data_IF_138693367153
#
_entry.id   IF_138693367153
#
_cell.length_a   1.000
_cell.length_b   1.000
_cell.length_c   1.000
_cell.angle_alpha   90.00
_cell.angle_beta   90.00
_cell.angle_gamma   90.00
#
_symmetry.space_group_name_H-M   'P 1'
#
loop_
_entity.id
_entity.type
_entity.pdbx_description
1 polymer ?
#
# COMPACT_ATOMS: atom_id res chain seq x y z
N UNK A 1 7.14 42.49 -11.14
CA UNK A 1 5.79 42.00 -11.26
C UNK A 1 5.33 41.19 -12.15
N UNK A 2 4.36 40.61 -11.69
CA UNK A 2 3.74 39.07 -12.73
C UNK A 2 3.25 39.37 -14.06
N UNK A 3 3.29 40.79 -13.98
CA UNK A 3 2.67 41.56 -15.46
C UNK A 3 3.78 41.54 -16.89
N UNK A 4 5.21 41.78 -15.98
CA UNK A 4 5.73 42.14 -17.00
C UNK A 4 6.84 40.67 -17.80
N UNK A 5 6.41 39.52 -16.86
CA UNK A 5 6.74 38.35 -17.53
C UNK A 5 5.91 37.10 -17.27
N UNK A 6 5.14 37.43 -18.06
CA UNK A 6 3.81 36.51 -18.08
C UNK A 6 3.98 34.91 -17.95
N UNK A 7 4.98 34.43 -18.98
CA UNK A 7 5.41 33.40 -19.29
C UNK A 7 5.89 32.77 -17.96
N UNK A 8 7.47 33.44 -17.75
CA UNK A 8 8.15 33.02 -16.66
C UNK A 8 7.44 32.48 -15.06
N UNK A 9 6.07 33.40 -14.93
CA UNK A 9 5.01 33.77 -13.67
C UNK A 9 4.28 32.15 -13.90
N UNK A 10 4.00 32.16 -15.20
CA UNK A 10 2.96 31.07 -15.82
C UNK A 10 3.70 29.33 -15.79
N UNK A 11 4.68 29.73 -15.92
CA UNK A 11 5.98 28.21 -16.01
C UNK A 11 6.63 28.07 -14.43
N UNK A 12 6.50 29.12 -13.62
CA UNK A 12 6.84 29.07 -11.88
C UNK A 12 5.50 28.44 -11.41
N UNK A 13 4.22 28.87 -11.77
CA UNK A 13 2.82 28.58 -11.42
C UNK A 13 2.66 26.68 -11.67
N UNK A 14 3.14 26.48 -13.00
CA UNK A 14 2.61 25.47 -12.88
C UNK A 14 3.18 24.55 -12.66
N UNK A 15 5.04 24.72 -12.34
CA UNK A 15 5.88 23.85 -11.46
C UNK A 15 5.81 23.86 -10.47
N UNK A 16 5.32 24.61 -9.48
CA UNK A 16 4.74 25.04 -8.27
C UNK A 16 3.46 23.69 -8.04
N UNK A 17 2.46 23.70 -8.83
CA UNK A 17 1.10 23.03 -8.61
C UNK A 17 1.69 21.84 -8.83
N UNK A 18 1.94 21.21 -9.80
CA UNK A 18 2.67 19.86 -10.12
C UNK A 18 3.76 19.29 -9.46
N UNK A 19 4.46 20.04 -8.70
CA UNK A 19 5.51 19.65 -7.84
C UNK A 19 4.46 19.34 -5.88
N UNK A 20 3.84 20.06 -6.08
CA UNK A 20 2.72 19.86 -4.95
C UNK A 20 1.56 19.11 -4.63
N UNK A 21 1.20 19.13 -6.15
CA UNK A 21 0.21 18.05 -6.33
C UNK A 21 0.63 16.18 -5.96
N UNK A 22 1.92 15.94 -6.65
CA UNK A 22 2.62 15.13 -6.58
C UNK A 22 2.84 14.98 -5.03
N UNK A 23 3.25 15.40 -4.71
CA UNK A 23 3.78 15.27 -2.78
C UNK A 23 2.74 14.76 -2.32
N UNK A 24 1.20 15.72 -2.39
CA UNK A 24 0.12 15.74 -1.71
C UNK A 24 -0.31 14.23 -1.94
N UNK A 25 -0.16 14.28 -3.52
CA UNK A 25 -0.94 12.90 -3.84
C UNK A 25 -0.18 11.60 -3.22
N UNK A 26 1.40 11.74 -3.01
CA UNK A 26 2.64 10.88 -2.67
C UNK A 26 1.92 10.67 -1.18
N UNK A 27 1.81 11.83 -0.13
CA UNK A 27 1.32 11.87 1.36
C UNK A 27 -0.36 10.84 0.81
N UNK A 28 -1.62 11.07 0.45
CA UNK A 28 -2.63 10.43 0.69
C UNK A 28 -2.68 8.97 0.56
N UNK A 29 -2.01 8.98 -0.80
CA UNK A 29 -1.70 7.73 -1.36
C UNK A 29 -0.91 6.34 -0.03
N UNK A 30 -0.10 7.11 0.61
CA UNK A 30 0.92 6.52 1.99
C UNK A 30 -0.06 6.27 3.26
N UNK A 31 -1.26 7.36 3.53
CA UNK A 31 -2.09 6.91 4.21
C UNK A 31 -2.76 6.01 4.08
N UNK A 32 -3.60 5.64 2.76
CA UNK A 32 -4.65 5.05 2.29
C UNK A 32 -4.25 3.89 2.23
N UNK A 33 -2.86 3.05 1.82
CA UNK A 33 -2.27 2.07 1.50
C UNK A 33 -1.62 1.59 2.90
N UNK A 34 -1.67 2.46 4.05
CA UNK A 34 -1.45 1.83 5.79
C UNK A 34 -2.64 1.30 6.12
N UNK A 35 -3.81 2.53 5.94
CA UNK A 35 -5.16 2.17 5.85
C UNK A 35 -5.61 0.48 5.64
N UNK A 36 -5.47 0.55 4.40
CA UNK A 36 -5.78 -0.86 3.48
C UNK A 36 -5.10 -1.97 3.92
N UNK A 37 -3.61 -1.82 4.64
CA UNK A 37 -2.82 -3.15 4.93
C UNK A 37 -3.66 -3.58 6.60
N UNK A 38 -3.93 -2.47 7.11
CA UNK A 38 -4.51 -2.91 8.58
C UNK A 38 -5.64 -3.40 8.54
N UNK A 39 -6.89 -2.68 7.58
CA UNK A 39 -7.63 -3.62 7.14
C UNK A 39 -7.85 -4.84 6.59
N UNK A 40 -6.60 -5.19 5.96
CA UNK A 40 -6.74 -6.52 4.84
C UNK A 40 -5.92 -7.24 5.97
N UNK A 41 -4.88 -7.21 6.69
CA UNK A 41 -4.62 -8.28 7.76
C UNK A 41 -5.32 -8.40 9.03
N UNK A 42 -6.20 -7.53 9.11
CA UNK A 42 -7.34 -8.01 10.65
C UNK A 42 -8.41 -9.06 9.77
N UNK A 43 -8.33 -9.69 8.49
CA UNK A 43 -9.19 -10.07 7.69
C UNK A 43 -8.62 -11.59 7.13
N UNK A 44 -7.15 -11.50 7.08
CA UNK A 44 -6.60 -12.41 6.17
C UNK A 44 -6.31 -13.86 7.19
N UNK A 45 -7.29 -15.23 7.26
CA UNK A 45 -7.17 -16.40 7.75
C UNK A 45 -5.90 -17.36 6.57
N UNK A 46 -5.69 -18.05 7.90
CA UNK A 46 -4.47 -19.05 7.39
C UNK A 46 -5.63 -20.09 7.11
N UNK A 47 -5.65 -20.78 5.78
CA UNK A 47 -5.90 -21.79 5.42
C UNK A 47 -5.44 -23.19 5.19
N UNK A 48 -5.22 -23.80 6.44
CA UNK A 48 -4.82 -25.67 6.32
C UNK A 48 -5.97 -26.49 5.69
N UNK A 49 -5.51 -26.88 4.47
CA UNK A 49 -6.15 -27.74 3.41
C UNK A 49 -5.58 -29.17 4.19
N UNK A 50 -7.04 -29.95 4.11
CA UNK A 50 -6.94 -31.16 4.16
C UNK A 50 -6.70 -32.27 3.31
N UNK A 51 -6.06 -33.31 3.64
CA UNK A 51 -5.96 -34.48 2.77
C UNK A 51 -7.17 -35.13 2.23
N UNK A 52 -7.69 -34.69 0.68
CA UNK A 52 -8.71 -35.39 -0.27
C UNK A 52 -8.41 -36.56 -0.75
N UNK A 53 -9.69 -37.32 -1.52
CA UNK A 53 -9.33 -38.34 -2.35
C UNK A 53 -7.82 -38.25 -3.34
N UNK A 54 -7.84 -37.03 -3.82
CA UNK A 54 -7.18 -36.73 -4.83
C UNK A 54 -5.68 -35.92 -4.60
N UNK A 55 -5.85 -36.10 -3.47
CA UNK A 55 -4.33 -35.38 -2.74
C UNK A 55 -2.83 -36.40 -3.17
N UNK A 56 -1.73 -35.46 -4.16
CA UNK A 56 -0.59 -36.00 -4.13
C UNK A 56 0.56 -35.53 -3.22
N UNK A 57 -0.14 -35.15 -1.93
CA UNK A 57 1.30 -34.58 -0.69
C UNK A 57 1.92 -35.87 -0.41
N UNK A 58 2.93 -36.07 -0.12
CA UNK A 58 3.97 -36.64 1.11
C UNK A 58 2.82 -37.42 1.85
N UNK A 59 2.17 -36.27 2.58
CA UNK A 59 1.63 -35.91 3.94
C UNK A 59 0.31 -36.68 4.02
N UNK A 60 -0.02 -36.88 2.33
CA UNK A 60 -1.77 -37.59 2.26
C UNK A 60 -1.10 -38.53 1.64
N UNK A 61 -0.33 -39.60 2.29
CA UNK A 61 -0.16 -40.86 2.11
C UNK A 61 -1.43 -42.08 2.14
N UNK A 62 -2.08 -41.83 3.28
CA UNK A 62 -3.23 -42.89 3.77
C UNK A 62 -4.34 -42.33 3.13
N UNK A 63 -3.83 -41.59 2.32
CA UNK A 63 -5.46 -41.01 1.51
C UNK A 63 -6.11 -39.77 2.09
N UNK A 64 -7.45 -39.75 2.16
CA UNK A 64 -8.55 -38.89 2.67
C UNK A 64 -8.30 -39.02 4.62
N UNK A 65 -8.46 -37.76 4.94
CA UNK A 65 -8.22 -37.32 6.25
C UNK A 65 -8.80 -38.05 6.79
N UNK A 66 -8.99 -39.34 8.11
CA UNK A 66 -10.35 -39.25 8.43
C UNK A 66 -11.39 -38.47 9.85
N UNK A 67 -12.12 -38.72 10.39
CA UNK A 67 -12.90 -37.68 11.37
C UNK A 67 -12.22 -37.43 12.63
N UNK A 68 -11.73 -38.57 13.08
CA UNK A 68 -10.53 -38.64 14.49
C UNK A 68 -9.67 -37.68 14.48
N UNK A 69 -8.70 -37.75 13.01
CA UNK A 69 -7.73 -37.02 13.06
C UNK A 69 -7.95 -35.45 12.62
N UNK A 70 -8.85 -35.35 11.94
CA UNK A 70 -9.57 -34.22 11.57
C UNK A 70 -9.92 -32.76 12.98
N UNK A 71 -10.51 -33.48 14.03
CA UNK A 71 -10.82 -33.55 15.79
C UNK A 71 -9.64 -32.94 16.35
N UNK A 72 -8.82 -34.11 16.10
CA UNK A 72 -7.55 -34.10 16.85
C UNK A 72 -6.42 -32.52 16.03
N UNK A 73 -6.72 -32.34 14.81
CA UNK A 73 -6.11 -31.06 14.73
C UNK A 73 -7.02 -29.86 14.96
N UNK A 74 -8.14 -29.86 14.79
CA UNK A 74 -8.81 -28.52 15.83
C UNK A 74 -8.54 -28.27 16.94
N UNK A 75 -8.39 -29.58 17.51
CA UNK A 75 -8.16 -29.32 19.46
C UNK A 75 -7.00 -29.24 19.46
N UNK A 76 -6.09 -29.15 18.49
CA UNK A 76 -4.41 -28.81 18.75
C UNK A 76 -4.35 -27.80 18.30
N UNK A 77 -4.97 -26.71 17.57
CA UNK A 77 -5.40 -25.38 17.07
C UNK A 77 -6.23 -24.74 17.93
N UNK A 78 -7.10 -25.18 18.45
CA UNK A 78 -7.60 -24.74 19.31
C UNK A 78 -7.00 -24.16 21.23
N UNK A 79 -5.95 -25.17 20.99
CA UNK A 79 -4.80 -25.44 22.07
C UNK A 79 -4.04 -24.12 22.15
N UNK A 80 -3.77 -23.61 20.59
CA UNK A 80 -2.85 -22.76 20.72
C UNK A 80 -3.23 -20.71 21.51
N UNK A 81 -4.26 -20.82 21.78
CA UNK A 81 -4.17 -19.64 22.31
C UNK A 81 -3.81 -19.19 23.15
N UNK A 82 -3.25 -17.68 23.15
CA UNK A 82 -3.96 -16.69 22.77
C UNK A 82 -3.84 -16.75 21.03
N UNK A 83 -2.64 -17.48 20.39
CA UNK A 83 -2.11 -17.16 19.25
C UNK A 83 -3.22 -17.13 18.06
N UNK A 84 -4.55 -18.56 18.35
CA UNK A 84 -5.42 -18.66 17.14
C UNK A 84 -6.78 -18.23 18.19
N UNK A 85 -7.55 -17.34 17.33
CA UNK A 85 -8.49 -16.26 17.81
C UNK A 85 -9.40 -17.05 17.89
N UNK A 86 -9.66 -17.71 16.69
CA UNK A 86 -10.75 -18.58 15.73
C UNK A 86 -10.65 -19.65 15.16
N UNK A 87 -10.88 -20.93 14.87
CA UNK A 87 -10.91 -21.47 13.95
C UNK A 87 -12.16 -22.19 13.42
N UNK A 88 -12.41 -22.06 11.86
CA UNK A 88 -13.66 -22.14 11.38
C UNK A 88 -13.52 -23.61 10.50
N UNK A 89 -13.97 -24.24 10.32
CA UNK A 89 -14.04 -25.63 9.46
C UNK A 89 -14.62 -25.22 8.23
N UNK A 90 -14.18 -25.56 7.37
CA UNK A 90 -14.84 -26.05 5.84
C UNK A 90 -15.03 -26.67 5.14
N UNK A 91 -16.10 -27.31 5.11
CA UNK A 91 -16.82 -28.73 4.58
C UNK A 91 -16.28 -28.13 2.57
N UNK A 92 -16.06 -29.53 2.22
CA UNK A 92 -16.10 -29.24 0.51
C UNK A 92 -17.38 -29.02 0.15
N UNK A 93 -18.84 -28.67 0.76
CA UNK A 93 -19.91 -28.20 0.04
C UNK A 93 -19.45 -27.00 0.00
N UNK A 94 -19.12 -26.14 1.30
CA UNK A 94 -18.48 -24.73 1.23
C UNK A 94 -17.70 -24.21 0.67
N UNK A 95 -16.25 -25.00 0.26
CA UNK A 95 -15.70 -24.73 -0.41
C UNK A 95 -15.78 -24.28 -1.79
N UNK A 96 -16.89 -25.60 -2.43
CA UNK A 96 -17.35 -25.26 -3.38
C UNK A 96 -18.06 -24.42 -3.54
N UNK A 97 -19.10 -23.64 -2.97
CA UNK A 97 -20.22 -22.81 -2.80
C UNK A 97 -19.08 -21.55 -3.06
N UNK A 98 -18.20 -21.14 -2.10
CA UNK A 98 -17.50 -19.78 -2.23
C UNK A 98 -16.35 -19.99 -3.59
N UNK A 99 -15.92 -21.16 -4.60
CA UNK A 99 -15.05 -20.95 -5.42
C UNK A 99 -16.49 -20.95 -6.69
N UNK A 100 -17.44 -21.48 -6.41
CA UNK A 100 -18.60 -20.81 -7.77
C UNK A 100 -18.70 -19.19 -7.32
N UNK A 101 -19.17 -18.37 -5.83
CA UNK A 101 -19.03 -17.16 -6.28
C UNK A 101 -17.72 -16.65 -6.62
N UNK A 102 -16.59 -16.73 -5.95
CA UNK A 102 -15.25 -16.19 -6.54
C UNK A 102 -15.35 -16.15 -8.24
N UNK A 103 -15.79 -17.24 -8.72
CA UNK A 103 -15.33 -17.78 -10.09
C UNK A 103 -16.71 -17.93 -11.04
N UNK A 104 -17.37 -16.54 -10.70
CA UNK A 104 -19.01 -16.77 -11.20
C UNK A 104 -18.92 -16.77 -12.77
N UNK A 105 -17.78 -15.69 -13.29
CA UNK A 105 -17.79 -15.45 -15.01
C UNK A 105 -16.87 -16.68 -15.63
N UNK A 106 -16.43 -17.66 -14.81
CA UNK A 106 -15.58 -18.65 -15.89
C UNK A 106 -16.28 -19.94 -15.27
N UNK A 107 -15.92 -20.33 -16.63
CA UNK A 107 -16.30 -21.70 -17.28
C UNK A 107 -15.57 -22.96 -16.26
N UNK A 108 -15.06 -22.60 -15.20
CA UNK A 108 -14.41 -23.55 -14.20
C UNK A 108 -15.38 -23.94 -13.08
N UNK A 109 -16.16 -22.64 -12.78
CA UNK A 109 -17.48 -22.68 -12.19
C UNK A 109 -18.61 -23.50 -11.88
N UNK A 110 -18.43 -24.08 -13.54
CA UNK A 110 -19.58 -24.97 -13.98
C UNK A 110 -19.13 -26.53 -13.74
N UNK A 111 -17.72 -26.47 -13.62
CA UNK A 111 -17.15 -28.07 -14.11
C UNK A 111 -16.81 -28.66 -13.30
N UNK A 112 -17.07 -27.73 -11.82
CA UNK A 112 -16.07 -27.70 -10.56
C UNK A 112 -17.03 -28.47 -9.83
N UNK A 113 -16.74 -29.99 -9.50
CA UNK A 113 -17.60 -31.15 -8.12
C UNK A 113 -16.92 -30.61 -6.64
N UNK A 114 -17.96 -31.19 -6.13
CA UNK A 114 -17.89 -31.34 -4.53
C UNK A 114 -16.46 -32.63 -3.99
N UNK A 115 -15.94 -33.55 -5.41
CA UNK A 115 -15.09 -34.09 -4.44
C UNK A 115 -13.69 -33.25 -5.09
N UNK A 116 -13.62 -32.40 -6.00
CA UNK A 116 -12.39 -31.98 -6.26
C UNK A 116 -12.12 -30.96 -5.33
N UNK A 117 -12.92 -30.48 -4.17
CA UNK A 117 -12.72 -29.43 -3.40
C UNK A 117 -12.29 -30.00 -2.15
N UNK A 118 -10.98 -29.16 -1.56
CA UNK A 118 -10.33 -29.91 -0.27
C UNK A 118 -11.10 -29.26 0.91
N UNK A 119 -11.30 -29.91 1.87
CA UNK A 119 -11.68 -29.60 3.18
C UNK A 119 -10.77 -28.67 3.46
N UNK A 120 -10.65 -27.76 4.74
CA UNK A 120 -9.78 -26.91 4.82
C UNK A 120 -9.99 -26.32 6.33
N UNK A 121 -9.43 -25.98 7.63
CA UNK A 121 -9.28 -25.05 8.18
C UNK A 121 -8.93 -23.82 8.42
N UNK A 122 -10.09 -22.95 8.45
CA UNK A 122 -9.71 -21.26 8.23
C UNK A 122 -8.85 -20.76 9.61
N UNK A 123 -7.89 -20.17 10.32
CA UNK A 123 -7.26 -19.81 11.39
C UNK A 123 -7.32 -18.73 11.37
N UNK A 124 -7.84 -17.79 12.27
CA UNK A 124 -7.90 -16.37 12.14
C UNK A 124 -6.63 -16.09 13.32
N UNK A 125 -5.36 -15.58 13.57
CA UNK A 125 -4.58 -15.21 14.74
C UNK A 125 -5.08 -13.77 14.86
N UNK A 126 -4.56 -13.99 16.22
CA UNK A 126 -4.42 -12.94 16.85
C UNK A 126 -3.51 -11.69 16.67
N UNK A 127 -2.43 -12.34 16.24
CA UNK A 127 -1.14 -11.58 15.01
C UNK A 127 -0.80 -12.21 14.21
N UNK A 128 -0.86 -11.26 13.17
CA UNK A 128 -0.91 -12.00 11.96
C UNK A 128 0.44 -12.65 11.41
N UNK A 129 1.38 -11.32 11.94
CA UNK A 129 2.58 -11.87 11.54
C UNK A 129 3.38 -13.32 12.48
N UNK A 130 2.90 -13.70 12.90
CA UNK A 130 3.38 -15.06 13.28
C UNK A 130 2.61 -16.68 12.46
N UNK A 131 2.01 -15.99 11.55
CA UNK A 131 1.94 -17.25 10.85
C UNK A 131 2.99 -18.44 10.36
N UNK A 132 4.11 -18.10 10.77
CA UNK A 132 5.16 -18.80 10.43
C UNK A 132 4.93 -20.14 11.64
N UNK A 133 4.57 -19.73 12.85
CA UNK A 133 4.76 -20.66 13.21
C UNK A 133 3.48 -21.86 13.04
N UNK A 134 2.79 -21.41 13.05
CA UNK A 134 1.28 -22.17 12.22
C UNK A 134 1.79 -23.34 10.99
N UNK A 135 2.36 -22.19 10.18
CA UNK A 135 2.92 -23.26 9.20
C UNK A 135 3.58 -24.67 9.40
N UNK A 136 4.72 -24.14 10.44
CA UNK A 136 5.80 -24.60 10.47
C UNK A 136 5.37 -25.69 11.60
N UNK A 137 3.84 -25.60 12.38
CA UNK A 137 3.58 -26.95 13.02
C UNK A 137 2.42 -27.82 12.25
N UNK A 138 1.93 -27.32 11.27
CA UNK A 138 0.95 -28.05 10.64
C UNK A 138 1.48 -28.64 8.78
N UNK A 139 2.48 -27.87 8.44
CA UNK A 139 2.79 -28.29 6.66
C UNK A 139 3.19 -29.93 6.45
N UNK A 140 4.44 -30.39 7.56
CA UNK A 140 4.20 -31.95 7.18
C UNK A 140 3.25 -32.64 8.35
N UNK A 141 2.78 -32.48 8.51
CA UNK A 141 1.59 -33.03 9.58
C UNK A 141 0.56 -34.18 8.63
N UNK A 142 0.63 -35.39 9.54
CA UNK A 142 -0.19 -36.35 8.47
C UNK A 142 -1.50 -35.71 8.58
N UNK A 143 -2.39 -35.90 6.94
CA UNK A 143 -3.65 -35.68 7.15
C UNK A 143 -3.94 -34.00 6.71
N UNK A 144 -2.84 -33.22 6.39
CA UNK A 144 -2.64 -31.74 6.13
C UNK A 144 -1.78 -31.78 4.70
N UNK A 145 -2.36 -31.35 3.34
CA UNK A 145 -2.37 -31.18 2.64
C UNK A 145 -1.22 -30.16 1.70
N UNK A 146 -1.50 -28.75 2.29
CA UNK A 146 -0.92 -27.72 2.36
C UNK A 146 -1.50 -26.91 3.39
N UNK A 147 -0.33 -25.56 3.90
CA UNK A 147 -1.11 -24.53 4.86
C UNK A 147 -0.16 -23.44 3.77
N UNK A 148 -1.71 -22.33 3.44
CA UNK A 148 -1.60 -21.27 2.40
C UNK A 148 -1.83 -20.31 3.74
N UNK A 149 -0.97 -19.09 3.77
CA UNK A 149 -0.69 -17.61 4.06
C UNK A 149 -1.72 -16.85 2.76
N UNK A 150 -2.72 -16.59 2.95
CA UNK A 150 -3.35 -15.81 1.77
C UNK A 150 -2.59 -14.21 1.78
N UNK A 151 -1.78 -13.96 2.34
CA UNK A 151 -0.96 -12.74 3.01
C UNK A 151 -0.09 -12.59 2.00
N UNK A 152 0.38 -13.83 1.96
CA UNK A 152 1.49 -14.13 0.77
C UNK A 152 1.56 -13.21 -0.52
N UNK A 153 0.74 -13.48 -1.20
CA UNK A 153 -0.08 -12.12 -2.32
C UNK A 153 -0.01 -10.85 -1.87
N UNK A 154 -0.96 -10.33 -0.76
CA UNK A 154 -1.02 -9.43 -0.43
C UNK A 154 -0.05 -9.12 -0.15
N UNK A 155 1.40 -8.87 0.33
CA UNK A 155 2.55 -8.27 1.19
C UNK A 155 2.94 -8.32 0.06
N UNK A 156 3.27 -9.25 -1.06
CA UNK A 156 3.80 -8.71 -3.01
C UNK A 156 3.54 -7.50 -3.27
N UNK A 157 1.86 -7.40 -3.42
CA UNK A 157 1.24 -6.17 -3.63
C UNK A 157 1.78 -4.96 -2.74
N UNK A 158 1.35 -5.24 -1.86
CA UNK A 158 1.48 -3.70 -0.87
C UNK A 158 3.36 -3.76 -0.63
N UNK A 159 4.17 -4.76 -0.62
CA UNK A 159 5.62 -3.96 -1.26
C UNK A 159 5.60 -3.38 -2.75
N UNK A 160 5.29 -4.12 -3.85
CA UNK A 160 4.96 -3.36 -4.99
C UNK A 160 4.72 -2.22 -4.93
N UNK A 161 3.32 -1.74 -4.26
CA UNK A 161 2.98 -0.57 -3.97
C UNK A 161 3.73 0.25 -3.42
N UNK A 162 4.00 0.38 -1.42
CA UNK A 162 4.97 0.52 -1.40
C UNK A 162 6.20 1.56 -2.16
N UNK A 163 6.57 0.25 -2.85
CA UNK A 163 8.00 0.62 -3.76
C UNK A 163 7.79 1.99 -4.79
N UNK A 164 6.51 1.87 -5.60
CA UNK A 164 6.14 2.71 -6.54
C UNK A 164 5.78 4.30 -5.31
N UNK A 165 5.42 4.53 -4.14
CA UNK A 165 5.37 5.27 -3.30
C UNK A 165 6.78 6.19 -2.78
N UNK A 166 7.61 5.36 -2.62
CA UNK A 166 8.70 5.44 -1.97
C UNK A 166 9.17 6.26 -3.44
N UNK A 167 9.66 6.04 -4.69
CA UNK A 167 9.55 6.44 -6.01
C UNK A 167 8.99 7.72 -5.99
N UNK A 168 7.56 7.62 -6.11
CA UNK A 168 7.19 8.96 -5.90
C UNK A 168 7.34 10.12 -5.43
N UNK A 169 7.60 9.93 -4.04
CA UNK A 169 7.79 10.56 -3.06
C UNK A 169 9.45 11.64 -3.24
N UNK A 170 10.47 10.58 -3.62
CA UNK A 170 11.39 11.11 -4.39
C UNK A 170 11.29 12.16 -5.32
N UNK A 171 10.82 11.68 -6.25
CA UNK A 171 10.26 12.38 -7.53
C UNK A 171 9.95 13.93 -7.16
N UNK A 172 8.97 13.83 -6.08
CA UNK A 172 8.52 14.70 -5.62
C UNK A 172 9.06 15.77 -4.98
N UNK A 173 10.45 15.48 -4.05
CA UNK A 173 11.12 16.17 -3.17
C UNK A 173 12.06 16.57 -4.24
N UNK A 174 12.77 15.62 -5.36
CA UNK A 174 13.24 16.40 -5.99
C UNK A 174 12.89 17.64 -6.96
N UNK A 175 11.73 17.69 -7.49
CA UNK A 175 10.77 18.23 -7.89
C UNK A 175 10.45 19.51 -7.30
N UNK A 176 10.57 19.79 -5.78
CA UNK A 176 10.35 20.58 -4.93
C UNK A 176 12.13 21.51 -5.07
N UNK A 177 12.65 20.70 -4.40
CA UNK A 177 14.27 21.33 -4.61
C UNK A 177 14.22 21.99 -6.22
N UNK A 178 13.90 21.74 -7.06
CA UNK A 178 14.20 21.87 -8.48
C UNK A 178 13.03 23.29 -8.51
N UNK A 179 12.17 23.14 -7.92
CA UNK A 179 11.41 24.53 -7.76
C UNK A 179 11.70 25.79 -7.28
N UNK A 180 12.39 25.51 -6.06
CA UNK A 180 13.18 26.11 -4.91
C UNK A 180 14.13 27.12 -5.93
N UNK A 181 14.73 26.02 -6.68
CA UNK A 181 16.20 26.77 -7.46
C UNK A 181 15.25 27.59 -8.67
N UNK A 182 14.31 27.37 -9.38
CA UNK A 182 13.90 28.46 -10.33
C UNK A 182 13.60 29.23 -9.61
N UNK A 183 12.95 29.46 -8.46
CA UNK A 183 12.51 30.73 -8.16
C UNK A 183 13.58 30.95 -7.59
N UNK A 184 14.18 30.97 -6.98
CA UNK A 184 15.23 31.75 -6.16
C UNK A 184 16.53 31.47 -7.70
N UNK A 185 16.98 31.65 -8.90
CA UNK A 185 17.16 31.74 -10.43
C UNK A 185 16.35 33.45 -10.63
N UNK A 186 14.56 32.95 -10.51
CA UNK A 186 13.72 33.74 -11.18
C UNK A 186 13.71 35.01 -10.24
N UNK A 187 13.94 34.80 -9.08
CA UNK A 187 13.98 36.57 -8.03
C UNK A 187 15.23 37.07 -8.44
N UNK A 188 16.75 36.71 -8.56
CA UNK A 188 17.76 36.79 -8.85
C UNK A 188 17.54 37.68 -10.07
N UNK A 189 17.09 37.02 -11.28
CA UNK A 189 17.16 38.03 -12.70
C UNK A 189 15.78 39.29 -12.42
N UNK A 190 14.83 38.90 -11.47
CA UNK A 190 13.89 40.10 -11.05
C UNK A 190 14.78 41.06 -10.72
N UNK A 191 15.42 40.52 -9.36
CA UNK A 191 16.08 41.72 -8.46
C UNK A 191 16.91 42.74 -9.74
N UNK A 192 17.81 42.06 -10.33
CA UNK A 192 18.93 42.69 -11.22
C UNK A 192 17.97 43.77 -12.23
N UNK A 193 17.00 43.04 -12.80
CA UNK A 193 16.21 44.23 -13.39
C UNK A 193 15.73 45.61 -13.15
N UNK A 194 15.74 45.37 -11.90
CA UNK A 194 15.38 46.68 -11.14
C UNK A 194 16.48 47.17 -9.96
N UNK A 195 17.29 47.06 -10.55
CA UNK A 195 19.10 47.42 -9.78
C UNK A 195 18.42 48.83 -9.46
N UNK A 196 18.55 49.62 -10.33
CA UNK A 196 18.18 50.93 -9.90
C UNK A 196 17.32 51.74 -8.98
N UNK A 197 16.05 51.03 -8.77
CA UNK A 197 15.01 50.67 -7.79
C UNK A 197 15.61 50.27 -6.57
N UNK A 198 15.77 49.42 -6.35
CA UNK A 198 16.33 48.82 -5.35
C UNK A 198 18.03 50.09 -4.39
N UNK A 199 18.93 50.30 -5.67
CA UNK A 199 19.92 51.14 -5.11
C UNK A 199 19.08 52.65 -4.68
N UNK A 200 18.14 52.73 -5.19
CA UNK A 200 17.68 53.79 -4.67
C UNK A 200 17.26 53.61 -3.05
N UNK A 201 16.55 52.43 -3.15
CA UNK A 201 15.79 52.03 -1.33
C UNK A 201 16.97 52.10 -0.80
N UNK A 202 18.05 51.75 -1.32
CA UNK A 202 19.15 51.50 -0.57
C UNK A 202 19.89 53.00 0.21
N UNK A 203 20.34 53.73 -0.78
CA UNK A 203 20.63 55.19 -0.61
C UNK A 203 19.46 56.00 0.38
N UNK A 204 18.42 55.61 0.51
CA UNK A 204 17.21 56.00 1.80
C UNK A 204 17.43 55.09 2.76
N UNK A 205 17.96 54.33 3.28
CA UNK A 205 18.22 53.98 4.43
C UNK A 205 17.21 52.30 4.55
N UNK A 206 16.58 51.98 3.25
CA UNK A 206 15.55 50.78 3.48
C UNK A 206 16.63 49.48 3.78
N UNK A 207 15.89 48.63 4.62
CA UNK A 207 16.66 47.79 5.27
C UNK A 207 16.93 46.31 4.14
N UNK A 208 17.50 45.58 4.01
CA UNK A 208 17.63 44.42 3.36
C UNK A 208 15.93 43.62 3.40
N UNK A 209 15.39 43.40 4.20
CA UNK A 209 14.27 42.91 4.45
C UNK A 209 13.16 43.65 3.38
N UNK A 210 13.16 44.61 3.73
CA UNK A 210 12.27 45.59 3.00
C UNK A 210 12.06 45.75 1.51
N UNK A 211 13.34 45.33 0.77
CA UNK A 211 13.67 45.04 -0.37
C UNK A 211 13.47 43.80 -0.72
N UNK A 212 13.33 42.89 -0.12
CA UNK A 212 13.15 41.15 -0.25
C UNK A 212 11.80 40.78 -0.08
N UNK A 213 10.89 41.99 0.69
CA UNK A 213 9.71 41.27 1.10
C UNK A 213 8.60 40.76 -0.07
N UNK A 214 8.47 42.04 -1.41
CA UNK A 214 7.76 42.39 -2.55
C UNK A 214 7.84 40.97 -3.29
N UNK A 215 9.76 40.54 -2.89
CA UNK A 215 9.37 39.38 -3.99
C UNK A 215 8.92 38.03 -3.23
N UNK A 216 9.55 38.14 -2.20
CA UNK A 216 8.35 36.61 -1.52
C UNK A 216 7.22 36.98 -1.27
N UNK A 217 6.75 37.83 -1.31
CA UNK A 217 4.87 37.73 -1.25
C UNK A 217 4.58 37.53 -3.08
N UNK A 218 5.21 37.88 -3.81
CA UNK A 218 4.86 37.88 -4.96
C UNK A 218 5.38 35.95 -5.31
N UNK A 219 6.22 35.25 -4.91
CA UNK A 219 6.44 34.25 -4.98
C UNK A 219 5.42 32.98 -4.08
N UNK A 220 5.21 33.17 -2.81
CA UNK A 220 4.36 32.93 -1.81
C UNK A 220 2.33 33.24 -2.84
N UNK A 221 2.18 34.49 -3.68
CA UNK A 221 0.97 34.69 -4.27
C UNK A 221 0.88 33.07 -5.18
N UNK A 222 2.01 33.10 -5.98
CA UNK A 222 2.66 32.05 -6.94
C UNK A 222 2.46 30.58 -7.07
N UNK A 223 2.66 30.61 -5.26
CA UNK A 223 3.12 29.03 -4.94
C UNK A 223 0.90 29.16 -4.46
N UNK A 224 0.60 30.02 -4.11
CA UNK A 224 -0.98 29.49 -3.49
C UNK A 224 -2.01 29.46 -4.66
N UNK A 225 -1.74 30.04 -5.87
CA UNK A 225 -2.28 29.95 -7.17
C UNK A 225 -2.04 28.82 -7.43
N UNK A 226 -0.80 28.48 -7.65
CA UNK A 226 -0.51 26.86 -8.06
C UNK A 226 -0.96 25.57 -7.33
N UNK A 227 -1.19 25.60 -5.96
CA UNK A 227 -2.01 25.18 -4.80
C UNK A 227 -3.94 25.16 -5.12
N UNK A 228 -4.36 25.90 -5.92
CA UNK A 228 -6.02 25.95 -6.23
C UNK A 228 -5.85 25.06 -7.52
#
# INVERSE_FOLDING_TARGET
GLRRNVTLTIAVIITVAVSLSLFGASLLVRAQVGQMKDYWYDRVEVSIFLCGEISDAPSCADGEISKAEKDKIREELEGLKPLVETVYYESKTEALKRFKEQFKDSPLADTATVDQMPESFRVKLSDPTKFAVIAAAFVDRNGVEDVRDQRASLERLFKALSGLQNLALVIAVVMLVVTGLLISNTMRVAAFSRRRETSIMRLVGASNWSIRFPFLVEAALAAVLGTL
#
